data_IF_088252655389
#
_entry.id   IF_088252655389
#
_cell.length_a   1.000
_cell.length_b   1.000
_cell.length_c   1.000
_cell.angle_alpha   90.00
_cell.angle_beta   90.00
_cell.angle_gamma   90.00
#
_symmetry.space_group_name_H-M   'P 1'
#
loop_
_entity.id
_entity.type
_entity.pdbx_description
1 polymer ?
#
# COMPACT_ATOMS: atom_id res chain seq x y z
N UNK A 1 4.95 19.62 55.47
CA UNK A 1 5.72 20.01 54.25
C UNK A 1 4.44 20.51 52.68
N UNK A 2 4.68 21.67 52.69
CA UNK A 2 3.11 22.07 51.60
C UNK A 2 3.87 21.65 50.11
N UNK A 3 3.02 20.45 49.44
CA UNK A 3 4.32 19.82 47.96
C UNK A 3 3.63 20.99 46.71
N UNK A 4 3.36 22.21 47.09
CA UNK A 4 2.91 22.92 46.27
C UNK A 4 2.75 24.89 46.96
N UNK A 5 3.71 25.28 46.25
CA UNK A 5 3.86 26.55 46.83
C UNK A 5 3.26 27.30 46.19
N UNK A 6 2.37 27.45 45.17
CA UNK A 6 1.99 28.13 44.56
C UNK A 6 0.57 27.47 43.30
N UNK A 7 -0.30 28.16 43.54
CA UNK A 7 -1.38 27.78 42.24
C UNK A 7 -0.49 27.28 40.88
N UNK A 8 -0.04 27.83 40.06
CA UNK A 8 0.92 27.69 39.47
C UNK A 8 1.26 26.93 39.28
N UNK A 9 2.26 26.58 40.58
CA UNK A 9 3.19 25.11 40.57
C UNK A 9 2.55 23.66 40.67
N UNK A 10 1.13 24.10 41.26
CA UNK A 10 0.13 23.40 40.94
C UNK A 10 -0.43 22.80 39.72
N UNK A 11 -0.92 23.83 38.97
CA UNK A 11 -1.62 23.59 37.83
C UNK A 11 -0.76 22.94 36.75
N UNK A 12 0.57 23.54 36.42
CA UNK A 12 1.81 22.89 36.30
C UNK A 12 1.84 21.46 36.06
N UNK A 13 1.91 20.97 37.52
CA UNK A 13 1.71 20.18 38.17
C UNK A 13 0.56 18.88 37.44
N UNK A 14 -0.55 19.75 37.33
CA UNK A 14 -1.50 19.34 37.09
C UNK A 14 -1.92 18.43 35.87
N UNK A 15 -1.48 19.82 34.98
CA UNK A 15 -1.09 19.86 33.12
C UNK A 15 0.11 18.51 33.21
N UNK A 16 0.85 18.41 33.48
CA UNK A 16 2.27 17.84 33.36
C UNK A 16 1.93 16.50 33.48
N UNK A 17 1.40 16.03 34.50
CA UNK A 17 0.84 14.57 35.08
C UNK A 17 -0.40 14.14 34.41
N UNK A 18 -1.00 14.53 33.54
CA UNK A 18 -2.40 14.31 32.42
C UNK A 18 -2.26 14.52 31.15
N UNK A 19 -1.55 15.46 31.16
CA UNK A 19 -1.50 15.87 29.30
C UNK A 19 -0.22 15.50 28.69
N UNK A 20 0.94 14.51 29.36
CA UNK A 20 1.98 13.74 28.39
C UNK A 20 1.77 12.48 28.31
N UNK A 21 1.73 11.78 29.52
CA UNK A 21 1.65 10.19 28.84
C UNK A 21 0.79 9.40 28.01
N UNK A 22 -0.60 10.20 28.15
CA UNK A 22 -1.88 9.24 27.22
C UNK A 22 -2.12 10.20 25.64
N UNK A 23 -1.60 11.48 25.82
CA UNK A 23 -1.75 12.43 24.45
C UNK A 23 -0.57 11.98 23.67
N UNK A 24 0.49 11.76 23.30
CA UNK A 24 1.92 11.22 22.80
C UNK A 24 1.42 9.90 22.55
N UNK A 25 0.85 8.98 23.22
CA UNK A 25 0.92 7.66 22.80
C UNK A 25 0.38 7.67 22.45
N UNK A 26 -1.29 8.25 21.90
CA UNK A 26 -2.24 7.97 20.48
C UNK A 26 -1.63 8.94 19.83
N UNK A 27 -1.30 9.93 19.46
CA UNK A 27 -0.55 10.70 18.50
C UNK A 27 0.34 9.53 17.90
N UNK A 28 1.27 9.29 18.68
CA UNK A 28 2.32 8.49 18.00
C UNK A 28 1.69 6.81 17.55
N UNK A 29 0.56 6.51 17.64
CA UNK A 29 -0.30 5.82 17.58
C UNK A 29 -0.77 5.97 16.29
N UNK A 30 -1.64 7.25 16.24
CA UNK A 30 -2.10 7.33 14.99
C UNK A 30 -1.22 7.39 13.64
N UNK A 31 -0.55 8.05 14.34
CA UNK A 31 1.09 8.32 13.36
C UNK A 31 1.30 6.76 12.64
N UNK A 32 1.64 5.75 13.19
CA UNK A 32 1.94 4.75 13.05
C UNK A 32 0.78 3.91 12.13
N UNK A 33 -0.14 4.03 12.59
CA UNK A 33 -1.16 3.79 11.87
C UNK A 33 -1.86 4.08 10.56
N UNK A 34 -1.75 5.64 10.20
CA UNK A 34 -1.68 6.64 9.58
C UNK A 34 -1.38 6.29 7.82
N UNK A 35 -2.45 5.87 7.13
CA UNK A 35 -2.05 4.86 5.98
C UNK A 35 -2.73 6.10 4.98
N UNK A 36 -2.47 6.14 2.98
CA UNK A 36 -2.97 6.99 2.41
C UNK A 36 -4.57 6.23 2.03
N UNK A 37 -5.42 7.54 2.23
CA UNK A 37 -6.92 6.49 1.43
C UNK A 37 -6.95 6.44 0.15
N UNK A 38 -7.46 5.85 -0.27
CA UNK A 38 -8.01 5.63 -1.54
C UNK A 38 -8.02 6.48 -2.97
N UNK A 39 -9.14 7.77 -1.83
CA UNK A 39 -8.98 8.59 -2.71
C UNK A 39 -8.55 9.60 -2.72
N UNK A 40 -7.45 9.64 -1.73
CA UNK A 40 -6.45 10.67 -0.80
C UNK A 40 -5.80 11.14 -2.02
N UNK A 41 -5.28 12.54 -2.26
CA UNK A 41 -4.69 12.65 -3.33
C UNK A 41 -2.58 12.54 -2.41
N UNK A 42 -1.94 12.86 -2.93
CA UNK A 42 -0.65 12.44 -2.63
C UNK A 42 -0.35 13.67 -1.33
N UNK A 43 -0.76 14.92 -1.68
CA UNK A 43 -0.51 16.29 -1.18
C UNK A 43 -1.19 16.13 0.30
N UNK A 44 -2.10 15.98 0.45
CA UNK A 44 -3.24 15.95 1.61
C UNK A 44 -2.50 15.03 2.42
N UNK A 45 -2.51 13.65 2.02
CA UNK A 45 -1.56 12.32 2.66
C UNK A 45 -0.35 13.37 3.17
N UNK A 46 0.63 14.19 2.71
CA UNK A 46 2.13 14.54 2.57
C UNK A 46 1.78 15.71 4.16
N UNK A 47 0.77 16.12 4.10
CA UNK A 47 0.49 17.33 5.04
C UNK A 47 0.12 17.20 6.47
N UNK A 48 -1.01 15.90 6.28
CA UNK A 48 -1.19 15.17 7.25
C UNK A 48 -0.34 13.95 8.23
N UNK A 49 0.49 13.51 7.44
CA UNK A 49 1.64 13.13 8.09
C UNK A 49 3.08 14.16 8.77
N UNK A 50 2.83 15.07 8.26
CA UNK A 50 3.56 16.35 8.85
C UNK A 50 2.68 16.94 9.75
N UNK A 51 1.75 16.83 9.89
CA UNK A 51 0.90 16.96 11.71
C UNK A 51 1.53 16.35 11.91
N UNK A 52 0.96 14.64 12.21
CA UNK A 52 0.93 13.67 12.84
C UNK A 52 1.97 13.18 12.99
N UNK A 53 3.29 13.82 12.82
CA UNK A 53 4.56 13.65 13.16
C UNK A 53 4.63 14.78 14.41
N UNK A 54 4.74 16.13 14.21
CA UNK A 54 4.32 17.25 14.78
C UNK A 54 3.60 17.34 16.39
N UNK A 55 2.60 16.48 16.01
CA UNK A 55 1.51 16.03 16.73
C UNK A 55 2.11 14.85 18.01
N UNK A 56 2.92 13.92 17.46
CA UNK A 56 3.42 12.97 18.08
C UNK A 56 5.05 13.14 18.83
N UNK A 57 5.99 13.83 18.02
CA UNK A 57 7.21 14.58 18.61
C UNK A 57 7.64 15.59 17.59
N UNK A 58 7.31 16.85 18.43
CA UNK A 58 7.59 18.33 17.35
C UNK A 58 9.06 18.30 17.14
N UNK A 59 10.12 17.56 17.45
CA UNK A 59 11.71 16.87 17.40
C UNK A 59 12.04 16.13 16.27
N UNK A 60 10.78 15.08 15.42
CA UNK A 60 11.25 14.19 14.93
C UNK A 60 12.19 14.50 14.05
N UNK A 61 13.10 13.41 13.39
CA UNK A 61 14.12 13.96 12.51
C UNK A 61 13.43 13.52 10.71
N UNK A 62 13.99 14.13 10.16
CA UNK A 62 13.32 13.76 8.65
C UNK A 62 13.19 12.70 7.92
N UNK A 63 14.04 11.91 8.39
CA UNK A 63 14.40 10.78 8.00
C UNK A 63 13.53 9.51 8.65
N UNK A 64 12.78 9.93 9.96
CA UNK A 64 11.70 9.13 10.75
C UNK A 64 10.66 9.75 9.80
N UNK A 65 10.43 10.81 9.69
CA UNK A 65 9.17 11.30 8.83
C UNK A 65 9.05 10.99 7.07
N UNK A 66 9.95 10.75 6.62
CA UNK A 66 9.94 10.22 5.49
C UNK A 66 9.88 8.53 5.40
N UNK A 67 10.43 7.90 6.32
CA UNK A 67 9.86 6.36 6.60
C UNK A 67 8.28 6.21 6.50
N UNK A 68 7.75 7.29 8.02
CA UNK A 68 6.26 7.13 7.95
C UNK A 68 5.10 7.58 6.52
N UNK A 69 6.07 8.46 5.75
CA UNK A 69 5.41 8.68 4.52
C UNK A 69 5.23 7.60 3.12
N UNK A 70 6.81 6.95 3.46
CA UNK A 70 7.01 5.47 2.71
C UNK A 70 6.14 4.36 2.89
N UNK A 71 5.99 3.97 4.47
CA UNK A 71 5.19 2.91 4.47
C UNK A 71 3.73 2.92 4.93
N UNK A 72 3.17 4.05 4.71
CA UNK A 72 1.67 4.48 4.96
C UNK A 72 1.30 5.14 3.34
N UNK A 73 1.86 4.97 2.08
CA UNK A 73 1.65 5.56 0.97
C UNK A 73 0.83 3.94 0.26
N UNK A 74 -0.30 4.58 -0.56
CA UNK A 74 -1.35 3.77 -1.34
C UNK A 74 -0.04 2.62 -2.14
N UNK A 75 -0.87 1.31 -2.54
CA UNK A 75 -0.26 0.21 -3.23
C UNK A 75 -0.12 0.62 -4.60
N UNK A 76 -1.07 1.69 -4.68
CA UNK A 76 -1.17 2.26 -6.37
C UNK A 76 0.28 2.85 -6.92
N UNK A 77 0.47 3.81 -5.56
CA UNK A 77 1.95 4.53 -5.98
C UNK A 77 2.68 4.09 -5.53
N UNK A 78 2.98 3.15 -4.30
CA UNK A 78 3.85 3.01 -3.62
C UNK A 78 5.23 2.11 -4.49
N UNK A 79 5.24 1.46 -5.41
CA UNK A 79 6.43 0.28 -6.41
C UNK A 79 6.85 1.52 -7.53
N UNK A 80 6.39 2.84 -7.90
CA UNK A 80 7.06 3.74 -8.82
C UNK A 80 7.47 4.90 -7.63
N UNK A 81 6.90 5.32 -6.56
CA UNK A 81 7.75 5.78 -5.96
C UNK A 81 8.83 6.03 -4.92
N UNK A 82 8.92 4.70 -4.68
CA UNK A 82 10.45 3.78 -3.55
C UNK A 82 11.29 3.85 -4.88
N UNK A 83 11.05 3.10 -5.83
CA UNK A 83 11.80 3.01 -7.38
C UNK A 83 12.53 4.14 -7.08
N UNK A 84 12.22 5.44 -7.37
CA UNK A 84 13.00 6.64 -7.28
C UNK A 84 13.95 6.77 -5.92
N UNK A 85 13.49 6.27 -4.57
CA UNK A 85 14.55 6.82 -3.43
C UNK A 85 14.25 7.86 -3.06
N UNK A 86 13.41 8.32 -2.57
CA UNK A 86 13.41 9.78 -2.38
C UNK A 86 14.58 9.92 -0.95
N UNK A 87 15.26 10.83 -0.64
CA UNK A 87 16.14 11.15 0.22
C UNK A 87 15.71 11.58 1.54
N UNK A 88 14.83 13.13 0.76
CA UNK A 88 14.04 13.57 2.17
C UNK A 88 12.39 13.65 1.48
N UNK A 89 11.85 14.27 2.55
CA UNK A 89 10.72 14.29 2.37
C UNK A 89 9.85 15.16 1.33
N UNK A 90 10.91 16.43 0.91
CA UNK A 90 10.68 17.01 -0.17
C UNK A 90 10.46 16.68 -1.30
N UNK A 91 11.53 15.22 -1.57
CA UNK A 91 11.65 14.44 -3.24
C UNK A 91 11.02 13.65 -2.73
N UNK A 92 10.49 13.28 -2.21
CA UNK A 92 8.94 12.24 -1.54
C UNK A 92 7.93 12.76 -2.42
N UNK A 93 7.62 14.18 -1.72
CA UNK A 93 6.19 14.63 -2.39
C UNK A 93 6.19 14.89 -3.84
N UNK A 94 7.72 15.74 -4.50
CA UNK A 94 7.40 16.05 -5.75
C UNK A 94 7.44 14.91 -6.50
N UNK A 95 8.21 13.24 -6.00
CA UNK A 95 8.42 11.89 -7.18
C UNK A 95 6.84 11.24 -6.76
N UNK A 96 6.43 11.43 -5.73
CA UNK A 96 4.81 11.33 -5.80
C UNK A 96 3.51 11.85 -6.02
N UNK A 97 3.69 13.12 -6.57
CA UNK A 97 2.81 13.96 -7.23
C UNK A 97 3.41 13.56 -8.60
N UNK A 98 3.98 13.46 -9.18
CA UNK A 98 4.80 13.13 -10.54
C UNK A 98 4.00 12.04 -10.93
N UNK A 99 4.08 10.70 -10.33
CA UNK A 99 3.51 9.47 -10.52
C UNK A 99 1.98 9.39 -10.70
N UNK A 100 1.51 10.31 -9.46
CA UNK A 100 0.10 10.56 -9.17
C UNK A 100 -0.81 11.01 -10.57
N UNK A 101 -0.22 11.87 -11.23
CA UNK A 101 -0.14 13.03 -12.24
C UNK A 101 -0.46 11.83 -13.76
N UNK A 102 0.84 11.32 -13.87
CA UNK A 102 0.93 10.45 -15.21
C UNK A 102 -0.41 8.71 -15.00
N UNK A 103 -0.43 8.14 -13.36
CA UNK A 103 -1.35 7.71 -13.53
C UNK A 103 -2.35 8.03 -13.98
N UNK A 104 -2.55 9.60 -13.13
CA UNK A 104 -4.46 9.77 -13.44
C UNK A 104 -4.76 10.09 -15.01
N UNK A 105 -3.54 10.26 -15.77
CA UNK A 105 -3.43 10.60 -17.48
C UNK A 105 -3.91 9.41 -17.99
N UNK A 106 -3.13 8.10 -17.76
CA UNK A 106 -3.34 7.07 -18.54
C UNK A 106 -4.86 6.32 -18.22
N UNK A 107 -5.44 6.73 -17.42
CA UNK A 107 -6.36 6.06 -16.64
C UNK A 107 -7.96 7.02 -17.21
N UNK A 108 -7.14 8.28 -17.80
CA UNK A 108 -8.13 9.05 -18.73
C UNK A 108 -7.80 8.80 -20.43
N UNK A 109 -6.80 8.23 -20.83
CA UNK A 109 -6.67 8.01 -22.14
C UNK A 109 -7.04 6.56 -22.38
N UNK A 110 -7.23 5.20 -21.40
CA UNK A 110 -8.02 4.37 -21.44
C UNK A 110 -9.34 4.46 -21.69
N UNK A 111 -10.27 5.43 -20.96
CA UNK A 111 -11.23 5.53 -20.90
C UNK A 111 -11.70 5.83 -22.33
N UNK A 112 -10.88 6.96 -23.63
CA UNK A 112 -11.19 7.15 -24.54
C UNK A 112 -11.08 5.86 -25.89
N UNK A 113 -9.74 5.26 -25.50
CA UNK A 113 -9.87 3.99 -26.58
C UNK A 113 -11.00 2.86 -26.21
N UNK A 114 -11.77 3.01 -24.93
CA UNK A 114 -12.53 1.89 -24.72
C UNK A 114 -13.52 2.67 -25.18
N UNK A 115 -13.93 3.92 -25.60
CA UNK A 115 -15.14 4.61 -26.61
C UNK A 115 -15.16 4.56 -27.65
N UNK A 116 -14.34 4.54 -28.45
CA UNK A 116 -13.88 4.57 -29.96
C UNK A 116 -13.85 3.36 -30.60
N UNK A 117 -13.82 1.84 -29.73
CA UNK A 117 -13.89 0.88 -29.79
C UNK A 117 -15.66 0.44 -29.68
N UNK A 118 -16.27 1.09 -29.13
CA UNK A 118 -18.18 1.01 -29.23
C UNK A 118 -18.83 1.64 -30.59
N UNK A 119 -18.09 1.07 -32.12
CA UNK A 119 -19.21 1.12 -32.89
C UNK A 119 -19.53 -0.41 -34.01
N UNK A 120 -20.35 -0.56 -33.43
CA UNK A 120 -21.42 -1.74 -34.14
C UNK A 120 -20.81 -2.85 -34.47
N UNK A 121 -20.81 -3.80 -34.53
CA UNK A 121 -21.15 -4.86 -35.34
C UNK A 121 -22.84 -5.13 -35.01
N UNK A 122 -23.60 -5.07 -36.26
CA UNK A 122 -24.95 -5.07 -36.39
C UNK A 122 -26.01 -6.11 -36.12
N UNK A 123 -26.77 -6.46 -35.34
CA UNK A 123 -26.86 -7.77 -34.95
C UNK A 123 -28.15 -8.35 -35.97
N UNK A 124 -28.46 -9.24 -37.19
CA UNK A 124 -28.92 -9.99 -37.52
C UNK A 124 -28.11 -11.13 -38.32
N UNK A 125 -27.78 -11.95 -38.16
CA UNK A 125 -28.26 -13.45 -39.35
C UNK A 125 -28.03 -14.50 -38.08
N UNK A 126 -29.22 -15.20 -37.54
CA UNK A 126 -29.46 -16.38 -37.05
C UNK A 126 -29.27 -17.31 -38.56
N UNK A 127 -28.20 -17.79 -38.97
CA UNK A 127 -28.43 -19.05 -39.88
C UNK A 127 -28.13 -20.20 -39.33
N UNK A 128 -28.96 -21.61 -38.87
CA UNK A 128 -28.75 -22.62 -38.62
C UNK A 128 -28.20 -23.63 -40.07
N UNK A 129 -27.36 -24.48 -39.76
CA UNK A 129 -28.00 -26.01 -40.27
C UNK A 129 -27.42 -25.87 -41.81
N UNK A 130 -26.26 -26.87 -42.24
CA UNK A 130 -26.00 -28.31 -42.17
C UNK A 130 -24.56 -28.68 -42.12
N UNK A 131 -25.04 -30.24 -41.28
CA UNK A 131 -24.59 -31.15 -41.17
C UNK A 131 -23.58 -31.69 -42.63
N UNK A 132 -22.76 -32.10 -42.43
CA UNK A 132 -21.85 -33.40 -43.42
C UNK A 132 -21.50 -34.54 -42.52
N UNK A 133 -21.70 -35.49 -42.54
CA UNK A 133 -21.20 -36.56 -41.66
C UNK A 133 -20.66 -36.73 -42.98
N UNK A 134 -18.65 -37.26 -42.57
CA UNK A 134 -18.49 -38.12 -43.32
C UNK A 134 -17.19 -39.30 -42.38
N UNK A 135 -17.64 -40.37 -41.77
CA UNK A 135 -16.72 -41.17 -40.89
C UNK A 135 -16.03 -42.22 -41.78
N UNK A 136 -14.66 -42.02 -41.04
CA UNK A 136 -13.97 -43.50 -40.45
C UNK A 136 -12.91 -43.22 -39.73
N UNK A 137 -12.37 -43.78 -38.63
CA UNK A 137 -12.40 -45.25 -38.06
C UNK A 137 -12.53 -44.69 -36.55
N UNK A 138 -13.66 -45.78 -35.84
CA UNK A 138 -13.03 -46.25 -35.14
C UNK A 138 -12.29 -46.27 -33.34
N UNK A 139 -12.95 -46.35 -32.74
CA UNK A 139 -12.77 -47.32 -31.17
C UNK A 139 -11.58 -47.06 -30.33
N UNK A 140 -11.63 -46.07 -29.33
CA UNK A 140 -11.72 -46.46 -27.98
C UNK A 140 -10.92 -47.30 -26.88
N UNK A 141 -10.93 -47.34 -25.91
CA UNK A 141 -11.40 -46.28 -24.30
C UNK A 141 -10.26 -45.73 -23.25
N UNK A 142 -11.11 -44.80 -22.40
CA UNK A 142 -10.97 -44.97 -21.21
C UNK A 142 -9.80 -44.19 -20.49
N UNK A 143 -9.40 -43.63 -19.44
CA UNK A 143 -10.72 -42.75 -18.29
C UNK A 143 -9.51 -41.62 -17.72
N UNK A 144 -10.41 -40.75 -16.89
CA UNK A 144 -10.11 -39.72 -16.23
C UNK A 144 -8.94 -39.57 -15.26
N UNK A 145 -7.92 -38.21 -15.36
CA UNK A 145 -7.59 -37.94 -13.91
C UNK A 145 -6.98 -37.28 -13.99
N UNK A 146 -7.60 -35.59 -12.81
CA UNK A 146 -6.67 -34.84 -12.33
C UNK A 146 -5.94 -33.63 -12.56
N UNK A 147 -6.13 -32.33 -12.38
CA UNK A 147 -5.17 -31.45 -12.63
C UNK A 147 -4.45 -31.85 -11.27
N UNK A 148 -2.96 -31.52 -11.48
CA UNK A 148 -1.94 -30.83 -10.14
C UNK A 148 -1.05 -29.66 -10.43
N UNK A 149 -1.36 -28.23 -9.53
CA UNK A 149 -0.71 -26.99 -9.80
C UNK A 149 0.82 -27.81 -8.11
N UNK A 150 2.01 -27.35 -8.86
CA UNK A 150 2.60 -27.30 -8.31
C UNK A 150 3.61 -26.28 -7.52
N UNK A 151 2.72 -25.86 -6.53
CA UNK A 151 3.52 -24.52 -5.75
C UNK A 151 4.70 -25.19 -5.28
N UNK A 152 6.07 -24.69 -5.36
CA UNK A 152 7.47 -24.86 -4.84
C UNK A 152 7.41 -23.96 -3.67
N UNK A 153 7.24 -24.36 -2.36
CA UNK A 153 7.87 -23.79 -1.21
C UNK A 153 8.50 -24.83 -0.64
N UNK A 154 9.89 -24.75 -0.20
CA UNK A 154 10.77 -25.48 1.01
C UNK A 154 11.82 -24.35 0.68
N UNK A 155 11.65 -23.63 1.80
CA UNK A 155 12.15 -24.20 3.37
C UNK A 155 13.87 -24.55 3.78
N UNK A 156 14.51 -23.26 4.45
CA UNK A 156 15.78 -23.11 4.80
C UNK A 156 15.97 -23.38 6.09
N UNK A 157 16.30 -24.50 6.31
CA UNK A 157 16.45 -24.98 7.99
C UNK A 157 17.64 -24.43 8.30
N UNK A 158 17.96 -24.39 9.88
CA UNK A 158 18.77 -23.80 10.49
C UNK A 158 19.90 -25.38 9.97
N UNK A 159 21.65 -24.89 10.39
CA UNK A 159 22.40 -25.53 10.20
C UNK A 159 23.57 -25.16 11.64
N UNK A 160 23.75 -25.95 12.78
CA UNK A 160 23.99 -25.92 13.79
C UNK A 160 25.56 -27.03 13.62
N UNK A 161 26.40 -26.79 13.31
CA UNK A 161 27.63 -27.03 13.97
C UNK A 161 28.23 -26.61 15.11
N UNK A 162 28.30 -27.74 16.16
CA UNK A 162 29.47 -28.37 17.17
C UNK A 162 30.44 -28.60 16.15
N UNK A 163 31.61 -28.13 16.54
CA UNK A 163 33.07 -29.01 16.37
C UNK A 163 33.94 -28.85 17.79
N UNK A 164 34.21 -29.94 18.04
CA UNK A 164 35.21 -29.91 19.71
C UNK A 164 36.59 -30.33 18.96
N UNK A 165 37.36 -30.13 19.88
CA UNK A 165 39.16 -30.05 19.92
C UNK A 165 39.96 -29.62 19.84
N UNK A 166 40.47 -28.82 20.45
CA UNK A 166 41.59 -29.14 21.21
C UNK A 166 41.95 -28.48 22.56
#
# INVERSE_FOLDING_TARGET
>A
MHLFKTWTSFVQKLINTFESSGKADISFHRLRHYQQGLTQDVRQYYFEIMKLCKEANALMDDASKLQYLKDGLKPSLRFDVLLKNPQTTEEFLEYAQKVEELKSLDEKDSMIDQAVNHKSPDPLTLKLKTMNINSSQVHQPISSHQLNFNNSYKNTQFNNNNNSGR
#
